data_IF_677278971091
#
_entry.id   IF_677278971091
#
_cell.length_a   1.000
_cell.length_b   1.000
_cell.length_c   1.000
_cell.angle_alpha   90.00
_cell.angle_beta   90.00
_cell.angle_gamma   90.00
#
_symmetry.space_group_name_H-M   'P 1'
#
loop_
_entity.id
_entity.type
_entity.pdbx_description
1 polymer ?
#
# COMPACT_ATOMS: atom_id res chain seq x y z
N UNK A 1 -15.37 -29.49 30.00
CA UNK A 1 -14.19 -29.33 28.78
C UNK A 1 -15.41 -28.76 28.10
N UNK A 2 -15.08 -28.43 27.01
CA UNK A 2 -15.81 -27.86 25.49
C UNK A 2 -14.85 -29.00 24.54
N UNK A 3 -15.29 -29.69 24.24
CA UNK A 3 -15.10 -30.38 22.69
C UNK A 3 -15.32 -29.49 21.08
N UNK A 4 -14.22 -29.04 21.01
CA UNK A 4 -14.28 -28.36 19.70
C UNK A 4 -14.56 -29.91 18.64
N UNK A 5 -15.82 -29.44 17.88
CA UNK A 5 -15.93 -30.26 16.76
C UNK A 5 -15.19 -29.93 15.16
N UNK A 6 -14.89 -30.84 14.41
CA UNK A 6 -14.87 -30.98 12.96
C UNK A 6 -15.25 -29.41 12.34
N UNK A 7 -16.70 -29.05 12.67
CA UNK A 7 -17.07 -27.77 11.70
C UNK A 7 -16.40 -26.82 12.66
N UNK A 8 -16.93 -26.76 13.68
CA UNK A 8 -15.51 -25.42 14.39
C UNK A 8 -14.24 -25.32 14.14
N UNK A 9 -13.73 -26.60 13.91
CA UNK A 9 -12.10 -26.54 13.23
C UNK A 9 -12.33 -25.45 11.98
N UNK A 10 -13.01 -25.76 10.97
CA UNK A 10 -13.57 -25.64 9.61
C UNK A 10 -14.04 -24.47 9.77
N UNK A 11 -15.15 -23.60 10.36
CA UNK A 11 -15.30 -22.23 10.32
C UNK A 11 -14.33 -21.25 10.72
N UNK A 12 -13.49 -22.09 11.56
CA UNK A 12 -11.97 -21.01 12.30
C UNK A 12 -11.18 -20.98 10.85
N UNK A 13 -10.90 -21.94 10.21
CA UNK A 13 -10.18 -21.90 8.88
C UNK A 13 -11.00 -21.03 7.81
N UNK A 14 -12.18 -20.81 7.56
CA UNK A 14 -12.80 -20.29 6.56
C UNK A 14 -12.49 -18.40 7.15
N UNK A 15 -13.02 -18.58 8.72
CA UNK A 15 -13.07 -16.92 9.04
C UNK A 15 -11.55 -16.69 9.33
N UNK A 16 -10.33 -17.19 9.55
CA UNK A 16 -9.25 -16.73 9.41
C UNK A 16 -8.69 -16.70 7.85
N UNK A 17 -9.09 -17.39 6.72
CA UNK A 17 -8.57 -17.08 5.51
C UNK A 17 -9.50 -16.00 4.80
N UNK A 18 -10.97 -15.33 5.03
CA UNK A 18 -11.50 -14.30 4.67
C UNK A 18 -10.62 -13.07 5.73
N UNK A 19 -10.13 -13.40 6.31
CA UNK A 19 -9.35 -12.12 7.16
C UNK A 19 -8.29 -11.86 6.46
N UNK A 20 -7.21 -12.72 6.16
CA UNK A 20 -6.24 -12.92 5.44
C UNK A 20 -6.72 -11.80 4.01
N UNK A 21 -7.76 -12.32 2.85
CA UNK A 21 -8.09 -11.89 1.63
C UNK A 21 -8.91 -10.39 1.82
N UNK A 22 -9.08 -9.64 3.27
CA UNK A 22 -9.92 -8.95 2.99
C UNK A 22 -8.14 -7.75 3.88
N UNK A 23 -7.66 -8.27 3.95
CA UNK A 23 -6.02 -7.66 4.42
C UNK A 23 -5.37 -7.14 3.04
N UNK A 24 -5.23 -8.85 2.23
CA UNK A 24 -5.24 -7.98 1.03
C UNK A 24 -5.84 -7.66 -0.07
N UNK A 25 -6.95 -7.30 -0.02
CA UNK A 25 -7.93 -6.56 -0.65
C UNK A 25 -7.47 -5.02 -0.38
N UNK A 26 -7.48 -4.60 1.50
CA UNK A 26 -7.29 -3.78 1.48
C UNK A 26 -5.64 -3.07 1.50
N UNK A 27 -4.74 -3.65 1.14
CA UNK A 27 -3.43 -3.40 0.39
C UNK A 27 -3.36 -3.39 -0.73
N UNK A 28 -4.42 -4.07 -1.54
CA UNK A 28 -4.40 -3.11 -3.08
C UNK A 28 -4.61 -2.57 -3.52
N UNK A 29 -5.97 -2.04 -2.50
CA UNK A 29 -6.52 -0.58 -2.03
C UNK A 29 -5.79 0.62 -1.85
N UNK A 30 -4.48 0.33 -1.21
CA UNK A 30 -3.46 0.95 -0.37
C UNK A 30 -2.06 1.42 -1.66
N UNK A 31 -1.53 0.67 -2.33
CA UNK A 31 -0.98 0.31 -3.68
C UNK A 31 -1.74 1.62 -4.50
N UNK A 32 -3.27 1.15 -4.83
CA UNK A 32 -3.41 1.74 -5.55
C UNK A 32 -3.45 3.60 -5.28
N UNK A 33 -4.14 3.89 -4.07
CA UNK A 33 -4.08 5.17 -3.17
C UNK A 33 -2.81 5.89 -3.39
N UNK A 34 -1.53 4.96 -2.94
CA UNK A 34 0.26 5.59 -3.25
C UNK A 34 0.23 6.02 -4.57
N UNK A 35 -0.16 5.03 -5.87
CA UNK A 35 -0.04 5.25 -7.16
C UNK A 35 -0.90 6.86 -7.92
N UNK A 36 -2.06 6.80 -7.31
CA UNK A 36 -2.65 7.90 -7.67
C UNK A 36 -2.22 9.28 -7.06
N UNK A 37 -1.82 9.02 -5.49
CA UNK A 37 -1.16 10.25 -5.10
C UNK A 37 0.07 10.46 -6.00
N UNK A 38 0.73 9.80 -6.38
CA UNK A 38 1.71 10.05 -7.09
C UNK A 38 1.58 10.99 -8.37
N UNK A 39 0.84 10.15 -9.17
CA UNK A 39 -0.14 11.33 -10.09
C UNK A 39 -0.22 12.20 -9.79
N UNK A 40 -1.27 12.70 -9.22
CA UNK A 40 -1.30 13.96 -8.30
C UNK A 40 -0.09 15.40 -8.32
N UNK A 41 0.89 14.34 -6.96
CA UNK A 41 2.19 14.80 -6.81
C UNK A 41 2.93 15.33 -8.29
N UNK A 42 2.73 14.28 -9.12
CA UNK A 42 3.43 14.98 -10.51
C UNK A 42 3.31 15.70 -11.37
N UNK A 43 1.57 15.47 -11.69
CA UNK A 43 1.00 16.41 -12.26
C UNK A 43 1.06 18.22 -11.93
N UNK A 44 0.84 18.23 -10.15
CA UNK A 44 1.26 19.53 -9.82
C UNK A 44 2.90 19.78 -10.21
N UNK A 45 3.97 19.30 -10.00
CA UNK A 45 5.53 19.51 -9.95
C UNK A 45 5.72 19.81 -11.52
N UNK A 46 4.97 19.64 -12.37
CA UNK A 46 5.09 19.79 -14.19
C UNK A 46 4.00 21.20 -14.11
N UNK A 47 3.20 21.34 -13.40
CA UNK A 47 1.92 22.57 -13.63
C UNK A 47 2.81 23.77 -13.35
N UNK A 48 3.88 23.52 -12.39
CA UNK A 48 4.71 24.67 -11.47
C UNK A 48 5.89 24.84 -12.51
N UNK A 49 6.13 24.56 -13.58
CA UNK A 49 6.95 24.69 -14.44
C UNK A 49 6.89 25.88 -15.73
N UNK A 50 7.58 26.62 -15.77
CA UNK A 50 7.61 28.09 -16.55
C UNK A 50 8.17 27.78 -17.90
N UNK A 51 9.30 26.69 -17.92
CA UNK A 51 10.39 26.89 -19.32
C UNK A 51 9.64 25.20 -19.53
N UNK A 52 9.69 25.20 -21.37
CA UNK A 52 9.86 23.43 -22.08
C UNK A 52 8.28 23.17 -21.68
N UNK A 53 6.94 24.17 -21.81
CA UNK A 53 5.71 24.19 -21.54
C UNK A 53 5.16 22.71 -22.65
N UNK A 54 5.64 22.48 -23.59
CA UNK A 54 4.98 21.61 -24.72
C UNK A 54 5.62 20.44 -24.03
N UNK A 55 6.76 19.73 -23.01
CA UNK A 55 7.29 19.29 -22.86
C UNK A 55 6.28 18.74 -21.42
N UNK A 56 6.08 19.57 -20.95
CA UNK A 56 5.33 19.50 -19.45
C UNK A 56 4.05 19.29 -19.28
N UNK A 57 3.02 19.70 -20.65
CA UNK A 57 1.78 19.57 -21.30
C UNK A 57 1.86 18.01 -21.35
N UNK A 58 2.38 17.54 -22.29
CA UNK A 58 2.53 16.20 -23.11
C UNK A 58 2.65 15.15 -21.70
N UNK A 59 3.42 15.42 -20.67
CA UNK A 59 3.73 14.64 -19.47
C UNK A 59 2.32 14.95 -18.61
N UNK A 60 1.50 15.78 -18.72
CA UNK A 60 0.72 16.00 -17.88
C UNK A 60 -0.75 15.18 -18.69
N UNK A 61 -0.63 14.89 -19.87
CA UNK A 61 -1.11 14.19 -20.88
C UNK A 61 -1.47 12.81 -20.49
N UNK A 62 0.14 12.62 -20.30
CA UNK A 62 0.22 11.19 -20.34
C UNK A 62 -0.12 10.63 -18.56
N UNK A 63 -0.01 11.59 -17.74
CA UNK A 63 -0.27 11.14 -16.29
C UNK A 63 -1.98 11.28 -15.91
N UNK A 64 -2.38 11.85 -16.98
CA UNK A 64 -4.50 11.86 -16.39
C UNK A 64 -4.91 10.64 -17.19
N UNK A 65 -4.04 10.26 -18.49
CA UNK A 65 -3.90 8.63 -18.99
C UNK A 65 -3.75 7.82 -18.13
N UNK A 66 -3.59 8.00 -17.00
CA UNK A 66 -2.66 6.82 -15.95
C UNK A 66 -1.45 6.01 -16.70
N UNK A 67 -0.54 6.96 -17.28
CA UNK A 67 0.46 6.11 -17.68
C UNK A 67 1.22 6.86 -16.85
N UNK A 68 1.80 6.15 -16.06
CA UNK A 68 2.85 6.43 -14.86
C UNK A 68 3.84 5.38 -14.90
N UNK A 69 5.39 5.64 -14.49
CA UNK A 69 6.24 5.29 -14.54
C UNK A 69 6.43 4.45 -12.93
N UNK A 70 5.62 4.59 -12.48
CA UNK A 70 5.59 4.07 -10.99
C UNK A 70 3.93 3.65 -10.54
N UNK A 71 4.88 2.15 -9.74
CA UNK A 71 4.14 0.91 -9.93
C UNK A 71 4.11 0.72 -8.37
N UNK A 72 2.73 0.25 -7.84
CA UNK A 72 2.94 -0.19 -6.49
C UNK A 72 1.99 -1.35 -6.45
N UNK A 73 3.07 -2.59 -5.87
CA UNK A 73 1.72 -3.84 -5.89
C UNK A 73 2.26 -4.77 -4.85
N UNK A 74 1.94 -5.22 -3.89
CA UNK A 74 1.84 -6.69 -3.27
C UNK A 74 2.89 -7.79 -3.44
N UNK A 75 3.90 -7.38 -2.90
CA UNK A 75 4.58 -9.20 -2.83
C UNK A 75 4.14 -10.25 -1.70
N UNK A 76 3.52 -11.12 -1.67
CA UNK A 76 3.15 -11.98 -0.70
C UNK A 76 4.02 -12.75 -0.07
N UNK A 77 5.01 -12.88 0.87
CA UNK A 77 5.48 -13.65 1.84
C UNK A 77 4.56 -14.58 2.71
N UNK A 78 5.42 -15.05 3.13
CA UNK A 78 5.26 -16.14 4.48
C UNK A 78 4.07 -15.25 5.47
N UNK A 79 5.22 -14.07 6.39
CA UNK A 79 4.25 -12.97 7.20
C UNK A 79 3.56 -11.62 7.00
N UNK A 80 4.45 -11.37 5.59
CA UNK A 80 3.79 -10.05 5.56
C UNK A 80 2.97 -10.40 3.96
N UNK A 81 2.35 -8.77 3.33
CA UNK A 81 2.45 -8.34 2.09
C UNK A 81 3.90 -7.41 2.17
N UNK A 82 4.64 -7.51 1.00
CA UNK A 82 5.63 -6.67 1.33
C UNK A 82 4.80 -5.61 -0.25
N UNK A 83 4.76 -4.49 0.42
CA UNK A 83 4.61 -3.25 -0.69
C UNK A 83 5.60 -3.12 -1.12
N UNK A 84 5.51 -3.17 -2.65
CA UNK A 84 6.88 -2.95 -3.55
C UNK A 84 6.54 -1.27 -4.24
N UNK A 85 6.70 -0.65 -4.51
CA UNK A 85 7.15 0.11 -5.04
C UNK A 85 8.25 0.15 -6.44
N UNK A 86 7.73 0.13 -7.55
CA UNK A 86 9.06 -0.10 -8.76
C UNK A 86 8.85 1.44 -9.57
N UNK A 87 9.82 2.39 -9.53
CA UNK A 87 10.14 3.75 -10.36
C UNK A 87 10.60 3.35 -11.38
N UNK A 88 10.17 3.25 -12.42
CA UNK A 88 10.79 2.86 -14.01
C UNK A 88 11.84 1.76 -13.75
N UNK A 89 11.99 0.42 -13.33
CA UNK A 89 12.30 -0.29 -13.03
C UNK A 89 14.04 -0.43 -11.48
N UNK A 90 13.45 0.50 -10.78
CA UNK A 90 14.57 0.53 -9.62
C UNK A 90 13.14 0.15 -8.68
N UNK A 91 13.50 -1.38 -7.84
CA UNK A 91 12.29 -1.54 -6.86
C UNK A 91 12.88 -0.98 -5.46
N UNK A 92 12.10 -0.94 -4.26
CA UNK A 92 12.44 -0.38 -2.97
C UNK A 92 10.33 -1.13 -1.86
N UNK A 93 11.03 -1.13 -1.09
CA UNK A 93 10.29 -1.43 -0.17
C UNK A 93 8.95 -0.76 0.18
N UNK A 94 7.88 0.00 -0.27
CA UNK A 94 7.51 0.75 0.59
C UNK A 94 6.93 0.76 1.81
N UNK A 95 6.34 -0.33 2.31
CA UNK A 95 5.77 -0.82 3.90
C UNK A 95 5.78 -2.34 3.83
N UNK A 96 5.80 -2.99 5.17
CA UNK A 96 4.43 -3.75 5.47
C UNK A 96 3.63 -4.43 5.64
N UNK A 97 2.77 -5.26 5.75
CA UNK A 97 1.74 -5.24 5.99
C UNK A 97 1.38 -7.21 6.84
N UNK A 98 1.15 -7.55 7.66
CA UNK A 98 0.86 -8.70 8.60
C UNK A 98 -0.49 -9.04 8.03
N UNK A 99 -0.17 -10.61 7.37
CA UNK A 99 -1.65 -11.25 6.51
C UNK A 99 -2.13 -11.01 7.49
N UNK A 100 -2.31 -11.72 8.67
CA UNK A 100 -2.97 -12.08 9.61
C UNK A 100 -3.47 -11.14 10.59
N UNK A 101 -3.07 -9.91 10.81
CA UNK A 101 -3.21 -8.62 11.59
C UNK A 101 -3.80 -7.76 10.73
N UNK A 102 -3.28 -7.25 9.38
CA UNK A 102 -3.52 -6.19 8.74
C UNK A 102 -2.91 -4.97 9.51
N UNK A 103 -1.83 -5.03 10.14
CA UNK A 103 -0.89 -4.16 10.66
C UNK A 103 0.14 -3.70 10.37
N UNK A 104 0.18 -2.40 9.72
CA UNK A 104 1.23 -2.25 8.28
C UNK A 104 2.50 -1.61 9.40
N UNK A 105 3.61 -1.70 9.28
CA UNK A 105 4.84 -1.42 9.18
C UNK A 105 5.76 -0.72 8.63
N UNK A 106 6.38 0.46 9.18
CA UNK A 106 7.43 1.03 8.40
C UNK A 106 8.50 0.08 6.98
N UNK A 107 9.20 0.04 6.38
CA UNK A 107 9.83 -0.72 6.05
C UNK A 107 11.54 -0.19 7.00
N UNK A 108 12.35 -1.26 7.15
CA UNK A 108 13.56 -1.15 8.01
C UNK A 108 14.77 -1.71 6.59
N UNK A 109 14.49 -2.66 5.88
CA UNK A 109 15.23 -3.59 4.71
C UNK A 109 14.34 -3.66 3.92
N UNK A 110 14.83 -4.64 2.73
CA UNK A 110 14.62 -5.35 1.71
C UNK A 110 13.43 -6.60 2.25
N UNK A 111 13.86 -7.42 3.42
CA UNK A 111 13.41 -8.10 4.44
C UNK A 111 12.51 -7.89 5.40
N UNK A 112 13.21 -6.84 6.06
CA UNK A 112 12.12 -7.13 7.20
C UNK A 112 11.77 -5.55 7.71
N UNK A 113 10.39 -5.44 8.68
CA UNK A 113 9.94 -4.17 8.56
C UNK A 113 11.02 -3.45 9.88
N UNK A 114 10.33 -2.44 10.26
CA UNK A 114 10.81 -1.56 11.60
C UNK A 114 9.84 -1.71 12.56
N UNK A 115 10.72 -1.43 13.79
CA UNK A 115 9.53 -1.89 14.92
C UNK A 115 8.52 -0.98 15.21
N UNK A 116 7.41 -1.42 15.67
CA UNK A 116 6.55 -0.38 16.22
C UNK A 116 5.08 -0.20 14.60
N UNK A 117 4.30 -0.55 15.60
CA UNK A 117 2.78 -0.55 14.08
C UNK A 117 2.66 0.44 14.20
N UNK A 118 2.06 0.93 12.73
CA UNK A 118 1.94 2.45 12.11
C UNK A 118 0.51 2.50 12.09
N UNK A 119 -0.38 1.33 11.39
CA UNK A 119 -1.68 1.28 11.23
C UNK A 119 -2.35 -0.21 11.56
N UNK A 120 -3.51 -0.33 11.21
CA UNK A 120 -4.02 -1.54 11.30
C UNK A 120 -5.18 -1.19 10.07
N UNK A 121 -5.27 -2.09 8.32
CA UNK A 121 -6.07 -2.17 7.65
C UNK A 121 -7.13 -2.67 8.26
N UNK A 122 -7.32 -3.64 8.82
CA UNK A 122 -8.80 -4.16 9.92
C UNK A 122 -9.80 -3.15 10.75
N UNK A 123 -8.86 -2.07 11.04
CA UNK A 123 -9.64 -0.93 11.45
C UNK A 123 -10.38 0.02 10.39
N UNK A 124 -11.43 0.12 10.46
CA UNK A 124 -11.80 1.45 9.17
C UNK A 124 -11.11 2.76 9.43
N UNK A 125 -11.04 3.52 10.73
CA UNK A 125 -10.73 4.51 10.81
C UNK A 125 -9.22 4.83 10.23
N UNK A 126 -8.15 4.10 10.66
CA UNK A 126 -7.07 3.97 9.78
C UNK A 126 -7.11 3.62 8.53
N UNK A 127 -7.85 2.83 8.27
CA UNK A 127 -7.75 2.29 6.76
C UNK A 127 -8.40 3.69 5.86
N UNK A 128 -9.13 4.30 5.94
CA UNK A 128 -9.65 5.75 5.93
C UNK A 128 -8.82 6.75 5.58
N UNK A 129 -8.82 6.88 7.01
CA UNK A 129 -7.26 7.65 6.96
C UNK A 129 -6.22 7.76 6.06
N UNK A 130 -5.47 6.05 5.58
CA UNK A 130 -4.71 5.94 4.55
C UNK A 130 -4.76 5.81 3.44
N UNK A 131 -6.17 5.55 3.00
CA UNK A 131 -6.29 6.15 1.71
C UNK A 131 -6.49 7.40 1.38
N UNK A 132 -7.04 8.56 2.34
CA UNK A 132 -6.42 9.57 2.00
C UNK A 132 -5.34 10.48 2.29
N UNK A 133 -4.67 9.93 2.74
CA UNK A 133 -2.87 10.47 3.59
C UNK A 133 -2.04 10.04 3.19
N UNK A 134 -2.33 8.74 2.85
CA UNK A 134 -0.91 8.06 2.52
C UNK A 134 0.00 8.50 1.33
N UNK A 135 1.22 9.08 1.39
CA UNK A 135 2.06 9.78 0.30
C UNK A 135 2.43 8.49 -0.43
N UNK A 136 3.04 9.13 -1.37
CA UNK A 136 3.78 7.74 -2.33
C UNK A 136 5.18 7.80 -1.98
N UNK A 137 5.86 8.92 -0.93
CA UNK A 137 7.12 8.56 -0.73
C UNK A 137 7.36 8.11 0.81
N UNK A 138 6.27 7.67 1.07
CA UNK A 138 5.77 7.37 2.65
C UNK A 138 6.53 8.09 4.08
N UNK A 139 5.64 9.23 3.85
CA UNK A 139 6.46 9.96 5.03
C UNK A 139 4.95 9.65 5.80
N UNK A 140 4.00 9.15 5.90
CA UNK A 140 2.68 8.38 6.53
C UNK A 140 3.27 7.77 7.41
N UNK A 141 4.55 7.28 7.49
CA UNK A 141 5.29 5.79 7.94
C UNK A 141 5.59 6.33 9.49
N UNK A 142 6.28 7.83 9.28
CA UNK A 142 7.32 7.69 10.30
C UNK A 142 7.03 8.73 11.67
N UNK A 143 5.41 9.02 11.62
CA UNK A 143 5.07 10.09 12.72
C UNK A 143 4.11 9.27 14.24
N UNK A 144 4.26 7.90 13.47
CA UNK A 144 3.59 6.90 14.71
C UNK A 144 3.72 5.77 15.52
#
# INVERSE_FOLDING_TARGET
MTTTTFADYSAQQEARKNIELAVLGHTYALCEALRQNFIEYSIRSHQLRTSDVEYHDACIEKLKQGICDYEFYPETGRKYHKVIMNAAGSRSVHCFIDKKTGEVYKSASWKSPAKGVRYDLRLIADREWLLENADWSGGYLYAK
#
